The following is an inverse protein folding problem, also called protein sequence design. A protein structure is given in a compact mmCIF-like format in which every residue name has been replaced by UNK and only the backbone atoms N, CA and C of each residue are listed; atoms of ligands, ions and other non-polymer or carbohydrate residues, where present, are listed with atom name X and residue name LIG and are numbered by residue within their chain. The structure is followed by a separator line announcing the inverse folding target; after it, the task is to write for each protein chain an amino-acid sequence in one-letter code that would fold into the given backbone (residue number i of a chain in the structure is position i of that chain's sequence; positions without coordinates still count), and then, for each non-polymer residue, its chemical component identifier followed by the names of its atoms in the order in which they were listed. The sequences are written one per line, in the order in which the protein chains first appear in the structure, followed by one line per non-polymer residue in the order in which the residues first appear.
data_IF_728816856268
#
_entry.id   IF_728816856268
#
_cell.length_a   1.000
_cell.length_b   1.000
_cell.length_c   1.000
_cell.angle_alpha   90.00
_cell.angle_beta   90.00
_cell.angle_gamma   90.00
#
_symmetry.space_group_name_H-M   'P 1'
#
loop_
_entity.id
_entity.type
_entity.pdbx_description
1 polymer ?
#
# COMPACT_ATOMS: atom_id res chain seq x y z
N UNK A 1 -27.84 44.29 7.12
CA UNK A 1 -25.90 43.83 7.78
C UNK A 1 -25.80 42.42 8.15
N UNK A 2 -25.40 41.54 6.80
CA UNK A 2 -25.49 40.43 7.04
C UNK A 2 -23.87 39.73 7.32
N UNK A 3 -23.47 39.58 8.29
CA UNK A 3 -21.54 39.40 8.03
C UNK A 3 -21.43 37.70 8.15
N UNK A 4 -20.76 37.40 6.31
CA UNK A 4 -20.57 36.09 6.13
C UNK A 4 -18.72 35.98 6.47
N UNK A 5 -19.02 35.47 7.54
CA UNK A 5 -18.20 34.48 7.66
C UNK A 5 -17.11 33.51 6.80
N UNK A 6 -16.42 33.80 6.21
CA UNK A 6 -15.12 33.25 5.48
C UNK A 6 -14.19 31.96 6.68
N UNK A 7 -14.99 30.65 6.43
CA UNK A 7 -13.62 29.61 7.04
C UNK A 7 -13.09 29.61 6.55
N UNK A 8 -11.44 29.58 6.46
CA UNK A 8 -10.53 28.91 5.58
C UNK A 8 -10.22 27.50 6.15
N UNK A 9 -10.80 26.75 5.68
CA UNK A 9 -10.41 25.11 6.18
C UNK A 9 -8.73 25.50 5.64
N UNK A 10 -7.57 25.83 6.76
CA UNK A 10 -6.21 24.81 6.87
C UNK A 10 -5.90 23.60 6.81
N UNK A 11 -5.58 23.35 5.11
CA UNK A 11 -5.31 21.88 4.85
C UNK A 11 -3.84 21.69 5.80
N UNK A 12 -3.75 20.85 6.46
CA UNK A 12 -2.41 20.33 7.19
C UNK A 12 -1.60 20.47 6.46
N UNK A 13 -0.43 20.70 7.19
CA UNK A 13 0.89 20.22 6.34
C UNK A 13 1.41 19.47 5.91
N UNK A 14 1.01 18.65 5.07
CA UNK A 14 1.23 17.34 4.43
C UNK A 14 3.09 17.25 5.14
N UNK A 15 3.72 17.05 6.20
CA UNK A 15 5.06 16.43 6.67
C UNK A 15 5.48 15.35 5.44
N UNK A 16 5.55 15.35 4.44
CA UNK A 16 6.13 14.27 3.39
C UNK A 16 7.69 14.58 4.20
N UNK A 17 8.18 13.56 5.37
CA UNK A 17 9.57 13.22 4.82
C UNK A 17 9.96 12.48 3.58
N UNK A 18 11.66 14.13 3.21
CA UNK A 18 11.39 13.51 1.88
C UNK A 18 10.81 13.80 0.67
N UNK A 19 11.06 14.96 0.26
CA UNK A 19 10.72 15.63 -1.02
C UNK A 19 11.56 15.19 -2.19
N UNK A 20 12.72 14.14 -2.61
CA UNK A 20 13.53 13.49 -3.18
C UNK A 20 12.31 12.81 -3.99
N UNK A 21 11.49 11.91 -3.08
CA UNK A 21 10.64 11.23 -3.92
C UNK A 21 9.49 11.39 -4.81
N UNK A 22 9.63 12.34 -5.22
CA UNK A 22 8.30 12.87 -6.30
C UNK A 22 9.42 12.82 -7.85
N UNK A 23 10.79 13.05 -8.15
CA UNK A 23 11.65 13.15 -8.81
C UNK A 23 11.60 11.31 -9.25
N UNK A 24 12.11 10.77 -8.25
CA UNK A 24 12.21 9.47 -8.83
C UNK A 24 11.27 8.91 -10.16
N UNK A 25 9.94 9.57 -9.72
CA UNK A 25 9.36 8.44 -10.31
C UNK A 25 9.25 9.20 -12.42
N UNK A 26 10.38 9.83 -12.30
CA UNK A 26 10.33 10.56 -13.65
C UNK A 26 11.58 10.23 -14.46
N UNK A 27 12.56 9.76 -13.73
CA UNK A 27 13.82 9.86 -13.86
C UNK A 27 14.44 8.32 -14.63
N UNK A 28 13.23 7.44 -15.01
CA UNK A 28 14.18 6.46 -16.09
C UNK A 28 14.10 6.53 -17.36
N UNK A 29 15.30 7.00 -17.58
CA UNK A 29 16.06 7.37 -19.18
C UNK A 29 17.24 7.55 -18.95
N UNK A 30 18.46 6.42 -19.33
CA UNK A 30 19.68 6.32 -20.06
C UNK A 30 20.36 7.39 -19.26
N UNK A 31 22.03 7.03 -19.15
CA UNK A 31 22.95 6.13 -19.68
C UNK A 31 23.94 5.48 -18.40
N UNK A 32 24.47 4.40 -18.57
CA UNK A 32 25.66 3.35 -18.09
C UNK A 32 26.60 4.59 -17.51
N UNK A 33 27.80 3.54 -16.32
CA UNK A 33 28.74 3.15 -16.53
C UNK A 33 29.11 2.55 -14.94
N UNK A 34 30.12 1.63 -14.47
CA UNK A 34 30.21 0.51 -13.98
C UNK A 34 31.19 0.96 -13.04
N UNK A 35 30.92 0.06 -11.05
CA UNK A 35 31.95 0.46 -10.74
C UNK A 35 32.22 -0.57 -10.16
N UNK A 36 33.26 -0.81 -9.54
CA UNK A 36 34.12 -1.85 -9.89
C UNK A 36 34.54 -2.84 -8.17
N UNK A 37 34.37 -3.93 -8.75
CA UNK A 37 34.22 -5.46 -7.23
C UNK A 37 35.51 -5.63 -6.55
N UNK A 38 36.22 -4.87 -5.76
CA UNK A 38 36.98 -5.61 -4.92
C UNK A 38 36.62 -6.31 -3.46
N UNK A 39 36.68 -7.45 -3.00
CA UNK A 39 37.52 -7.88 -2.96
C UNK A 39 38.16 -8.20 -1.48
N UNK A 40 37.68 -9.39 -0.57
CA UNK A 40 38.15 -9.37 0.49
C UNK A 40 37.25 -10.33 1.52
N UNK A 41 37.88 -11.50 1.05
CA UNK A 41 37.54 -12.90 1.64
C UNK A 41 38.19 -13.45 3.46
N UNK A 42 37.85 -13.34 4.71
CA UNK A 42 37.81 -13.78 5.47
C UNK A 42 36.98 -14.67 5.96
N UNK A 43 37.94 -16.32 5.66
CA UNK A 43 37.20 -17.25 6.21
C UNK A 43 37.52 -17.21 7.79
N UNK A 44 36.39 -17.52 8.49
CA UNK A 44 37.08 -17.37 9.91
C UNK A 44 36.68 -19.49 10.30
N UNK A 45 37.54 -19.69 10.85
CA UNK A 45 37.26 -21.30 11.23
C UNK A 45 36.83 -21.58 12.47
N UNK A 46 35.79 -22.28 12.11
CA UNK A 46 34.44 -22.98 13.19
C UNK A 46 35.68 -23.81 14.18
N UNK A 47 35.79 -24.02 14.81
CA UNK A 47 35.91 -25.25 15.67
C UNK A 47 35.08 -25.97 16.37
N UNK A 48 34.91 -27.68 16.94
CA UNK A 48 34.14 -27.95 16.96
C UNK A 48 34.01 -28.49 18.18
N UNK A 49 32.62 -28.59 19.09
CA UNK A 49 32.38 -28.89 20.15
C UNK A 49 31.79 -27.41 21.20
N UNK A 50 30.47 -27.25 21.40
CA UNK A 50 29.74 -27.75 21.81
C UNK A 50 28.22 -27.53 21.12
N UNK A 51 27.73 -28.58 21.88
CA UNK A 51 26.42 -29.06 21.50
C UNK A 51 25.22 -28.71 22.59
N UNK A 52 24.48 -27.49 21.85
CA UNK A 52 23.44 -27.30 22.68
C UNK A 52 22.37 -28.39 23.18
N UNK A 53 21.85 -28.45 24.65
CA UNK A 53 21.27 -29.55 25.06
C UNK A 53 19.85 -29.55 24.42
N UNK A 54 19.43 -31.30 23.75
CA UNK A 54 18.21 -31.40 23.01
C UNK A 54 16.83 -31.16 24.32
N UNK A 55 16.29 -29.70 23.67
CA UNK A 55 14.83 -30.11 24.29
C UNK A 55 14.13 -28.71 24.19
N UNK A 56 13.92 -28.19 23.21
CA UNK A 56 12.27 -27.87 23.08
C UNK A 56 11.59 -27.46 22.20
N UNK A 57 10.72 -28.44 20.98
CA UNK A 57 10.43 -28.49 20.37
C UNK A 57 8.94 -27.14 20.52
N UNK A 58 9.65 -25.91 20.36
CA UNK A 58 8.14 -24.50 20.21
C UNK A 58 7.04 -25.37 18.94
N UNK A 59 5.90 -24.95 19.00
CA UNK A 59 4.94 -25.01 18.05
C UNK A 59 5.31 -24.12 17.33
N UNK A 60 6.03 -24.75 15.88
CA UNK A 60 5.72 -24.67 14.43
C UNK A 60 4.11 -23.96 14.12
N UNK A 61 4.25 -22.83 13.72
CA UNK A 61 3.14 -22.39 13.35
C UNK A 61 2.71 -22.12 12.06
N UNK A 62 2.56 -23.17 11.38
CA UNK A 62 2.66 -23.32 9.59
C UNK A 62 1.74 -22.30 9.10
N UNK A 63 1.88 -21.76 8.04
CA UNK A 63 1.63 -20.97 7.19
C UNK A 63 1.17 -21.47 6.00
N UNK A 64 -0.87 -20.93 5.74
CA UNK A 64 -1.06 -21.61 4.21
C UNK A 64 -1.35 -20.40 3.53
N UNK A 65 -1.38 -20.38 1.80
CA UNK A 65 -1.74 -19.34 1.18
C UNK A 65 -3.23 -19.21 1.02
N UNK A 66 -3.44 -18.07 0.81
CA UNK A 66 -5.06 -17.43 1.33
C UNK A 66 -5.34 -18.48 0.18
N UNK A 67 -4.88 -18.48 -0.86
CA UNK A 67 -5.77 -19.24 -2.35
C UNK A 67 -6.13 -20.50 -2.08
N UNK A 68 -5.72 -21.42 -0.76
CA UNK A 68 -6.40 -22.70 0.05
C UNK A 68 -6.83 -22.56 1.15
N UNK A 69 -8.26 -22.22 0.81
CA UNK A 69 -9.37 -22.40 1.96
C UNK A 69 -9.72 -23.98 2.34
N UNK A 70 -9.30 -24.04 3.58
CA UNK A 70 -9.40 -25.32 4.48
C UNK A 70 -10.58 -26.31 4.18
N UNK A 71 -11.40 -25.43 3.77
CA UNK A 71 -12.95 -26.28 3.61
C UNK A 71 -13.95 -26.25 1.94
N UNK A 72 -12.82 -25.76 0.78
CA UNK A 72 -13.20 -25.34 -0.07
C UNK A 72 -13.31 -26.62 -1.13
N UNK A 73 -14.10 -26.65 -2.03
CA UNK A 73 -14.45 -27.88 -2.98
C UNK A 73 -12.66 -27.67 -3.96
N UNK A 74 -12.00 -28.59 -4.42
CA UNK A 74 -10.90 -28.40 -5.10
C UNK A 74 -10.71 -27.54 -6.09
N UNK A 75 -11.87 -27.37 -7.05
CA UNK A 75 -11.92 -26.22 -8.07
C UNK A 75 -12.03 -24.51 -7.56
N UNK A 76 -12.58 -24.49 -6.29
CA UNK A 76 -12.79 -23.07 -5.61
C UNK A 76 -11.20 -22.83 -5.18
N UNK A 77 -9.95 -24.12 -4.69
CA UNK A 77 -8.92 -23.13 -4.61
C UNK A 77 -8.05 -22.96 -5.56
N UNK A 78 -8.00 -22.29 -6.31
CA UNK A 78 -7.26 -22.23 -7.72
C UNK A 78 -6.67 -20.70 -7.59
N UNK A 79 -5.94 -20.33 -7.64
CA UNK A 79 -5.31 -18.85 -7.24
C UNK A 79 -6.21 -18.07 -8.20
N UNK A 80 -6.60 -16.76 -7.88
CA UNK A 80 -6.97 -15.62 -8.46
C UNK A 80 -6.53 -15.58 -9.60
N UNK A 81 -7.22 -14.91 -10.91
CA UNK A 81 -6.07 -14.60 -11.94
C UNK A 81 -5.97 -13.04 -11.96
N UNK A 82 -4.72 -12.54 -12.66
CA UNK A 82 -4.60 -11.29 -12.29
C UNK A 82 -6.25 -10.18 -12.73
N UNK A 83 -6.60 -10.60 -13.77
CA UNK A 83 -8.17 -10.16 -14.16
C UNK A 83 -9.05 -10.28 -12.92
N UNK A 84 -9.19 -11.23 -12.32
CA UNK A 84 -10.17 -11.26 -11.39
C UNK A 84 -9.59 -10.49 -10.10
N UNK A 85 -8.42 -10.38 -9.53
CA UNK A 85 -7.68 -9.84 -8.83
C UNK A 85 -7.94 -8.10 -9.32
N UNK A 86 -7.60 -7.37 -10.45
CA UNK A 86 -8.24 -6.37 -10.45
C UNK A 86 -9.57 -5.57 -10.81
N UNK A 87 -10.51 -7.11 -11.34
CA UNK A 87 -11.92 -6.77 -10.83
C UNK A 87 -12.24 -6.48 -9.54
N UNK A 88 -11.97 -7.41 -8.82
CA UNK A 88 -11.72 -7.12 -7.42
C UNK A 88 -11.64 -5.69 -6.38
N UNK A 89 -10.40 -5.29 -7.43
CA UNK A 89 -9.78 -3.79 -6.87
C UNK A 89 -11.25 -2.93 -7.47
N UNK A 90 -11.48 -3.08 -8.73
CA UNK A 90 -12.32 -2.11 -9.23
C UNK A 90 -13.64 -2.31 -8.22
N UNK A 91 -14.23 -3.50 -8.23
CA UNK A 91 -15.26 -3.57 -7.15
C UNK A 91 -15.38 -2.94 -5.82
N UNK A 92 -14.18 -3.00 -5.18
CA UNK A 92 -13.69 -2.29 -3.74
C UNK A 92 -13.96 -0.85 -4.11
N UNK A 93 -13.36 -0.48 -4.81
CA UNK A 93 -13.24 1.25 -5.05
C UNK A 93 -14.64 1.34 -6.02
N UNK A 94 -15.50 0.88 -6.17
CA UNK A 94 -16.47 1.87 -6.63
C UNK A 94 -17.81 1.44 -5.14
N UNK A 95 -17.29 0.66 -4.69
CA UNK A 95 -18.35 1.00 -3.36
C UNK A 95 -18.11 1.69 -2.87
N UNK A 96 -19.23 2.60 -2.33
CA UNK A 96 -19.69 3.77 -1.71
C UNK A 96 -18.98 3.70 -0.23
N UNK A 97 -18.32 4.50 0.42
CA UNK A 97 -17.84 4.67 1.56
C UNK A 97 -18.89 4.83 2.62
N UNK A 98 -19.30 4.61 3.22
CA UNK A 98 -20.73 4.32 4.13
C UNK A 98 -20.33 5.73 5.68
N UNK A 99 -21.39 6.28 5.77
CA UNK A 99 -21.38 6.91 6.94
C UNK A 99 -20.62 6.73 7.97
N UNK A 100 -20.35 5.75 8.36
CA UNK A 100 -19.98 5.21 9.57
C UNK A 100 -18.12 4.61 9.40
N UNK A 101 -17.90 3.81 7.77
CA UNK A 101 -16.95 3.94 7.54
C UNK A 101 -15.60 5.34 7.68
N UNK A 102 -16.25 6.13 7.62
CA UNK A 102 -16.05 7.63 7.05
C UNK A 102 -15.22 8.20 7.91
N UNK A 103 -14.10 8.67 7.74
CA UNK A 103 -12.96 9.03 8.61
C UNK A 103 -12.24 9.91 8.09
N UNK A 104 -12.26 11.68 8.76
CA UNK A 104 -11.44 12.47 8.02
C UNK A 104 -10.21 12.40 7.94
N UNK A 105 -9.17 11.18 9.14
CA UNK A 105 -7.86 11.16 8.61
C UNK A 105 -7.55 9.17 9.70
N UNK A 106 -6.88 8.89 9.14
CA UNK A 106 -6.65 7.70 9.66
C UNK A 106 -5.10 7.37 8.84
N UNK A 107 -4.41 6.23 9.25
CA UNK A 107 -2.96 5.63 9.12
C UNK A 107 -3.13 4.13 8.30
N UNK A 108 -2.20 3.99 7.14
CA UNK A 108 -2.02 2.49 7.05
C UNK A 108 -0.54 2.71 7.03
N UNK A 109 -0.74 1.31 7.75
CA UNK A 109 0.90 0.78 8.38
C UNK A 109 1.33 -0.35 7.99
N UNK A 110 2.23 -0.39 7.98
CA UNK A 110 3.10 -1.80 7.81
C UNK A 110 4.10 -2.02 8.95
N UNK A 111 4.51 -3.34 9.74
CA UNK A 111 5.57 -3.68 10.52
C UNK A 111 5.64 -5.31 9.90
N UNK A 112 6.55 -5.72 10.71
CA UNK A 112 7.39 -7.39 10.59
C UNK A 112 7.39 -7.45 12.03
N UNK A 113 7.25 -8.99 12.61
CA UNK A 113 7.88 -8.82 14.20
C UNK A 113 7.85 -10.35 14.32
N UNK A 114 7.50 -11.41 14.22
CA UNK A 114 6.85 -12.88 14.03
C UNK A 114 8.72 -12.72 12.65
N UNK A 115 9.47 -13.51 14.07
CA UNK A 115 10.68 -14.69 13.07
C UNK A 115 9.67 -15.90 12.89
N UNK A 116 9.53 -16.13 11.99
CA UNK A 116 8.94 -17.28 11.24
C UNK A 116 9.99 -18.30 10.87
N UNK A 117 9.50 -18.94 11.46
CA UNK A 117 10.42 -20.71 11.04
C UNK A 117 10.82 -20.45 9.57
N UNK A 118 11.94 -20.83 8.99
CA UNK A 118 11.94 -20.51 7.97
C UNK A 118 10.89 -21.62 7.14
N UNK A 119 11.09 -22.78 7.44
CA UNK A 119 10.36 -23.77 7.02
C UNK A 119 9.01 -23.85 6.61
N UNK A 120 8.23 -22.85 7.24
CA UNK A 120 6.95 -22.60 6.99
C UNK A 120 6.40 -21.37 5.89
N UNK A 121 7.85 -21.03 5.48
CA UNK A 121 7.99 -20.23 4.46
C UNK A 121 8.15 -20.62 3.66
N UNK A 122 7.69 -21.17 2.77
CA UNK A 122 8.01 -21.82 1.08
C UNK A 122 8.57 -20.82 0.39
N UNK A 123 8.89 -19.54 0.83
CA UNK A 123 9.53 -18.64 0.42
C UNK A 123 10.61 -18.09 1.22
N UNK A 124 11.60 -18.78 1.88
CA UNK A 124 12.89 -18.61 2.73
C UNK A 124 13.27 -17.39 3.11
N UNK A 125 13.21 -16.67 2.24
CA UNK A 125 13.78 -15.22 1.74
C UNK A 125 13.24 -14.17 2.41
N UNK A 126 12.21 -14.36 2.91
CA UNK A 126 10.95 -13.27 3.14
C UNK A 126 10.56 -12.94 4.15
N UNK A 127 10.85 -12.46 5.26
CA UNK A 127 9.69 -12.31 6.81
C UNK A 127 8.47 -11.68 6.35
N UNK A 128 7.62 -12.21 6.36
CA UNK A 128 6.15 -11.61 6.39
C UNK A 128 6.15 -10.32 6.90
N UNK A 129 5.18 -9.44 6.08
CA UNK A 129 5.18 -8.34 6.74
C UNK A 129 3.21 -8.39 7.04
N UNK A 130 3.19 -7.68 7.95
CA UNK A 130 1.65 -7.65 8.54
C UNK A 130 1.29 -5.47 7.94
N UNK A 131 0.26 -5.44 7.40
CA UNK A 131 -0.06 -4.01 6.89
C UNK A 131 -1.67 -4.15 7.31
N UNK A 132 -2.03 -2.93 8.17
CA UNK A 132 -2.75 -2.33 8.84
C UNK A 132 -3.52 -1.47 8.34
N UNK A 133 -5.02 -0.92 9.39
CA UNK A 133 -4.81 0.26 9.51
C UNK A 133 -5.21 1.18 11.17
N UNK A 134 -5.45 1.76 11.04
CA UNK A 134 -5.85 2.68 12.26
C UNK A 134 -6.40 3.88 12.23
N UNK A 135 -7.74 4.15 12.61
CA UNK A 135 -8.37 5.50 12.60
C UNK A 135 -7.50 7.02 13.35
N UNK A 136 -8.18 6.91 14.95
CA UNK A 136 -7.92 7.91 15.70
C UNK A 136 -6.78 7.33 16.22
N UNK A 137 -6.15 6.36 17.12
CA UNK A 137 -5.04 5.97 17.53
C UNK A 137 -3.45 6.15 16.79
N UNK A 138 -2.43 6.71 17.51
CA UNK A 138 -1.38 6.39 17.36
C UNK A 138 -1.05 4.92 16.18
N UNK A 139 -0.02 5.42 15.51
CA UNK A 139 0.43 4.11 15.02
C UNK A 139 1.27 2.99 15.54
N UNK A 140 1.96 4.13 16.73
CA UNK A 140 3.26 3.08 17.61
C UNK A 140 2.45 2.33 18.46
N UNK A 141 1.67 3.11 18.86
CA UNK A 141 0.45 2.48 20.15
C UNK A 141 -0.25 1.37 19.40
N UNK A 142 -0.89 1.59 18.43
CA UNK A 142 -1.35 0.52 17.86
C UNK A 142 -0.66 -0.88 17.29
N UNK A 143 0.68 -0.45 17.27
CA UNK A 143 1.57 -1.69 16.63
C UNK A 143 1.99 -2.22 18.05
N UNK A 144 2.42 -1.52 19.26
CA UNK A 144 2.34 -2.09 20.62
C UNK A 144 1.79 -2.98 21.28
N UNK A 145 0.56 -2.21 21.12
CA UNK A 145 -0.85 -2.77 21.84
C UNK A 145 -0.66 -4.60 20.90
N UNK A 146 -0.65 -4.36 19.48
CA UNK A 146 -1.04 -5.79 18.58
C UNK A 146 0.41 -6.89 19.66
N UNK A 147 1.92 -6.31 19.31
CA UNK A 147 3.04 -6.94 19.94
C UNK A 147 2.56 -7.65 21.53
N UNK A 148 1.84 -6.80 22.21
CA UNK A 148 1.45 -7.39 23.49
C UNK A 148 0.64 -8.61 23.72
N UNK A 149 -0.33 -8.43 23.00
CA UNK A 149 -1.41 -9.09 22.72
C UNK A 149 -0.87 -10.77 21.78
N UNK A 150 0.24 -10.34 20.86
CA UNK A 150 0.19 -11.62 19.99
C UNK A 150 1.83 -12.01 20.38
N UNK A 151 2.27 -11.45 21.66
CA UNK A 151 3.52 -12.34 22.36
C UNK A 151 4.47 -11.96 21.48
N UNK A 152 5.15 -11.18 20.51
CA UNK A 152 6.39 -10.88 20.04
C UNK A 152 6.57 -9.31 19.84
N UNK A 153 7.43 -9.47 19.32
CA UNK A 153 8.18 -7.88 19.58
C UNK A 153 8.17 -7.14 18.16
N UNK A 154 7.04 -6.23 17.51
CA UNK A 154 7.14 -5.59 15.92
C UNK A 154 8.34 -4.83 15.62
N UNK A 155 8.61 -4.87 14.85
CA UNK A 155 9.52 -3.70 13.70
C UNK A 155 8.40 -3.35 12.82
N UNK A 156 8.46 -1.75 13.25
CA UNK A 156 7.60 -0.89 12.61
C UNK A 156 8.88 -0.37 11.05
N UNK A 157 7.65 -0.56 10.05
CA UNK A 157 8.11 -0.64 8.77
C UNK A 157 8.33 0.98 8.02
N UNK A 158 7.19 1.22 7.88
CA UNK A 158 6.27 2.51 7.43
C UNK A 158 4.99 2.83 7.89
N UNK A 159 4.46 3.55 7.30
CA UNK A 159 2.66 4.63 7.96
C UNK A 159 2.73 5.42 6.54
N UNK A 160 1.83 5.48 6.03
CA UNK A 160 1.32 6.93 6.00
C UNK A 160 -0.34 7.40 6.38
N UNK A 161 -0.23 8.47 6.36
CA UNK A 161 -1.92 8.99 6.53
C UNK A 161 -3.08 9.16 5.35
N UNK A 162 -4.32 8.82 5.64
CA UNK A 162 -4.80 8.33 4.64
C UNK A 162 -6.55 8.65 5.41
N UNK A 163 -7.54 9.80 4.82
CA UNK A 163 -8.69 9.09 4.74
C UNK A 163 -8.99 7.90 4.63
N UNK A 164 -11.06 7.87 5.60
CA UNK A 164 -11.09 6.52 5.18
C UNK A 164 -10.43 5.64 4.97
N UNK A 165 -9.04 5.14 6.41
CA UNK A 165 -8.36 4.02 5.93
C UNK A 165 -8.33 2.56 5.87
N UNK A 166 -9.82 2.61 6.54
CA UNK A 166 -10.33 1.47 6.10
C UNK A 166 -10.43 0.50 4.69
N UNK A 167 -10.85 1.80 3.75
CA UNK A 167 -11.26 1.58 2.48
C UNK A 167 -9.64 1.43 1.53
N UNK A 168 -8.77 2.27 2.53
CA UNK A 168 -7.63 2.24 1.26
C UNK A 168 -7.02 0.96 1.76
N UNK A 169 -6.72 0.19 3.12
CA UNK A 169 -6.45 -1.22 3.28
C UNK A 169 -6.98 -2.34 2.43
N UNK A 170 -7.91 -2.01 2.72
CA UNK A 170 -9.19 -3.02 1.49
C UNK A 170 -8.55 -3.12 0.24
N UNK A 171 -8.08 -1.86 -0.30
CA UNK A 171 -7.39 -1.51 -1.80
C UNK A 171 -6.02 -2.28 -1.67
N UNK A 172 -5.24 -2.17 -0.74
CA UNK A 172 -3.60 -2.65 -0.44
C UNK A 172 -3.76 -4.14 -0.50
N UNK A 173 -5.02 -4.61 0.58
CA UNK A 173 -4.90 -5.95 0.91
C UNK A 173 -5.07 -6.84 -0.58
N UNK A 174 -6.30 -6.06 -1.02
CA UNK A 174 -6.46 -6.68 -2.58
C UNK A 174 -5.44 -6.90 -3.74
N UNK A 175 -4.30 -5.64 -4.04
CA UNK A 175 -3.36 -5.19 -4.76
C UNK A 175 -2.37 -6.62 -4.44
N UNK A 176 -2.18 -6.50 -2.84
CA UNK A 176 -1.21 -8.08 -2.34
C UNK A 176 -1.66 -9.36 -2.54
N UNK A 177 -3.11 -9.68 -2.84
CA UNK A 177 -4.19 -10.74 -2.55
C UNK A 177 -2.81 -12.39 -2.74
N UNK A 178 -2.38 -12.19 -3.73
CA UNK A 178 -1.37 -13.32 -4.18
C UNK A 178 -0.11 -13.35 -3.15
N UNK A 179 0.12 -12.81 -2.56
CA UNK A 179 1.23 -12.62 -1.17
C UNK A 179 0.65 -12.47 0.01
N UNK A 180 -0.70 -12.43 -0.19
CA UNK A 180 -1.39 -12.57 1.58
C UNK A 180 -1.23 -14.10 2.11
N UNK A 181 -0.85 -14.52 3.09
CA UNK A 181 -0.56 -15.80 3.80
C UNK A 181 -1.73 -15.01 5.55
N UNK A 182 -1.74 -16.63 6.18
CA UNK A 182 -2.78 -16.64 7.47
C UNK A 182 -2.30 -17.45 7.99
N UNK A 183 -2.34 -17.16 9.51
CA UNK A 183 -1.97 -18.30 10.10
C UNK A 183 -2.77 -19.55 10.70
N UNK A 184 -2.35 -20.63 9.66
CA UNK A 184 -3.09 -21.94 9.86
C UNK A 184 -4.05 -22.10 11.09
N UNK A 185 -2.91 -22.47 11.90
CA UNK A 185 -2.60 -22.72 13.40
C UNK A 185 -3.43 -21.59 14.33
N UNK A 186 -3.38 -20.09 13.92
CA UNK A 186 -3.52 -19.00 14.85
C UNK A 186 -2.11 -19.26 15.30
N UNK A 187 -2.69 -17.58 16.11
CA UNK A 187 -1.58 -16.85 16.35
C UNK A 187 -1.72 -17.23 18.08
N UNK A 188 -0.58 -17.95 18.38
CA UNK A 188 -0.10 -18.28 20.24
C UNK A 188 -0.55 -17.36 21.20
N UNK A 189 -0.15 -15.86 20.97
CA UNK A 189 -0.70 -14.91 21.96
C UNK A 189 -1.88 -14.48 22.07
N UNK A 190 -2.81 -14.90 20.83
CA UNK A 190 -4.31 -14.36 21.01
C UNK A 190 -4.87 -14.95 20.67
N UNK A 191 -4.78 -16.51 19.84
CA UNK A 191 -5.78 -17.44 18.91
C UNK A 191 -6.42 -17.09 17.86
N UNK A 192 -6.43 -16.24 17.46
CA UNK A 192 -7.02 -15.54 16.52
C UNK A 192 -5.85 -15.66 15.26
N UNK A 193 -7.13 -15.98 13.36
CA UNK A 193 -6.59 -16.67 12.27
C UNK A 193 -5.70 -14.78 12.23
N UNK A 194 -4.68 -14.61 11.79
CA UNK A 194 -4.49 -13.14 11.47
C UNK A 194 -4.11 -13.19 9.94
N UNK A 195 -5.24 -13.58 8.91
CA UNK A 195 -5.13 -13.14 7.73
C UNK A 195 -4.48 -11.77 6.98
N UNK A 196 -3.92 -10.99 7.68
CA UNK A 196 -3.11 -9.56 6.98
C UNK A 196 -1.74 -9.51 7.26
N UNK A 197 -1.24 -10.89 7.06
CA UNK A 197 0.10 -11.31 6.49
C UNK A 197 0.34 -11.16 5.53
N UNK A 198 1.65 -10.28 4.53
CA UNK A 198 2.10 -10.52 3.19
C UNK A 198 3.11 -11.33 3.16
N UNK A 199 3.71 -12.06 2.23
CA UNK A 199 5.00 -12.68 1.57
C UNK A 199 5.69 -11.91 0.75
N UNK A 200 5.86 -10.58 1.24
CA UNK A 200 6.16 -9.50 -0.30
C UNK A 200 7.31 -8.80 0.39
N UNK A 201 8.63 -8.10 -0.75
CA UNK A 201 9.31 -7.32 -0.16
C UNK A 201 9.55 -6.14 0.22
N UNK A 202 10.05 -5.18 1.48
CA UNK A 202 9.10 -4.15 2.17
C UNK A 202 9.35 -2.95 1.22
N UNK A 203 10.18 -2.88 0.40
CA UNK A 203 10.11 -1.92 -1.38
C UNK A 203 8.84 -2.12 -1.85
N UNK A 204 8.54 -3.55 -2.07
CA UNK A 204 7.22 -3.37 -2.49
C UNK A 204 5.95 -3.18 -1.81
N UNK A 205 5.92 -3.78 -0.80
CA UNK A 205 4.44 -3.40 0.09
C UNK A 205 4.82 -1.36 0.26
N UNK A 206 5.84 -0.77 0.40
CA UNK A 206 5.70 0.76 -0.12
C UNK A 206 5.11 1.19 -0.59
N UNK A 207 5.81 0.67 -1.89
CA UNK A 207 5.18 1.24 -3.13
C UNK A 207 3.69 0.93 -3.18
N UNK A 208 3.30 -0.10 -3.16
CA UNK A 208 1.28 -0.32 -3.31
C UNK A 208 1.09 0.86 -2.48
N UNK A 209 1.05 0.85 -0.97
CA UNK A 209 0.73 1.44 0.22
C UNK A 209 0.94 3.01 -0.57
N UNK A 210 1.87 3.33 -0.82
CA UNK A 210 2.22 4.90 -1.26
C UNK A 210 0.97 4.96 -2.24
N UNK A 211 0.89 4.32 -3.54
CA UNK A 211 -0.30 4.66 -4.51
C UNK A 211 -1.36 4.62 -3.81
N UNK A 212 -2.10 3.73 -3.24
CA UNK A 212 -3.19 3.82 -2.71
C UNK A 212 -3.44 5.18 -1.73
N UNK A 213 -2.15 5.19 -1.05
CA UNK A 213 -2.21 6.87 -0.05
C UNK A 213 -2.10 8.39 -1.18
N UNK A 214 -1.60 7.94 -2.15
CA UNK A 214 -1.15 8.95 -3.22
C UNK A 214 -2.67 9.02 -4.34
N UNK A 215 -3.38 8.15 -4.51
CA UNK A 215 -4.66 8.00 -4.33
C UNK A 215 -5.84 8.64 -3.86
N UNK A 216 -5.88 8.44 -2.33
CA UNK A 216 -6.68 9.01 -1.86
C UNK A 216 -6.19 10.44 -1.09
N UNK A 217 -4.90 11.20 -1.47
CA UNK A 217 -4.99 12.62 -1.43
C UNK A 217 -5.53 13.54 -2.74
N UNK A 218 -5.83 12.33 -3.73
CA UNK A 218 -6.56 13.26 -4.82
C UNK A 218 -7.99 13.18 -4.73
N UNK A 219 -8.20 12.86 -3.67
CA UNK A 219 -10.07 13.15 -2.72
C UNK A 219 -10.91 12.71 -4.20
N UNK A 220 -10.66 11.16 -4.18
CA UNK A 220 -11.54 10.40 -5.74
C UNK A 220 -12.71 10.32 -5.16
N UNK A 221 -13.37 10.61 -3.59
CA UNK A 221 -14.89 10.52 -3.45
C UNK A 221 -15.26 11.70 -3.02
N UNK A 222 -16.61 12.08 -3.10
CA UNK A 222 -17.66 13.11 -2.99
C UNK A 222 -18.14 12.86 -1.39
N UNK A 223 -18.85 13.60 -1.49
CA UNK A 223 -19.56 13.95 0.15
C UNK A 223 -20.50 12.89 0.65
N UNK A 224 -20.92 12.14 -0.62
CA UNK A 224 -21.91 10.79 0.08
C UNK A 224 -20.85 9.49 -0.20
N UNK A 225 -19.41 9.90 -0.69
CA UNK A 225 -18.94 8.49 -0.44
C UNK A 225 -18.53 7.67 -1.76
N UNK A 226 -19.62 8.68 -2.50
CA UNK A 226 -19.45 7.46 -4.20
C UNK A 226 -18.27 8.37 -4.88
N UNK A 227 -17.71 7.27 -5.52
CA UNK A 227 -16.51 7.68 -6.24
C UNK A 227 -16.96 8.82 -7.74
N UNK A 228 -16.05 9.89 -7.50
CA UNK A 228 -16.31 10.90 -8.65
C UNK A 228 -16.26 10.57 -10.12
N UNK A 229 -17.07 11.01 -10.65
CA UNK A 229 -17.47 10.61 -11.97
C UNK A 229 -16.42 10.51 -13.08
N UNK A 230 -15.00 11.64 -12.80
CA UNK A 230 -14.03 11.74 -13.84
C UNK A 230 -13.03 10.28 -12.97
N UNK A 231 -13.35 10.20 -11.88
CA UNK A 231 -12.63 8.31 -11.50
C UNK A 231 -13.50 7.56 -11.66
N UNK A 232 -14.92 6.77 -12.22
CA UNK A 232 -15.76 6.16 -12.54
C UNK A 232 -15.01 5.72 -14.27
N UNK A 233 -15.20 7.54 -14.77
CA UNK A 233 -15.01 6.92 -16.48
C UNK A 233 -13.61 7.16 -16.91
N UNK A 234 -12.66 7.04 -16.09
CA UNK A 234 -10.69 6.31 -16.46
C UNK A 234 -11.06 5.11 -15.53
N UNK A 235 -12.05 4.34 -14.55
CA UNK A 235 -12.19 3.12 -14.21
C UNK A 235 -12.70 2.30 -14.75
N UNK A 236 -13.55 2.64 -16.23
CA UNK A 236 -14.13 2.03 -17.28
C UNK A 236 -13.25 1.69 -18.47
N UNK A 237 -12.19 2.47 -18.16
CA UNK A 237 -11.43 2.49 -19.56
C UNK A 237 -9.70 1.34 -19.17
N UNK A 238 -9.68 0.69 -17.38
CA UNK A 238 -9.06 -0.19 -17.27
C UNK A 238 -9.10 -1.46 -18.19
N UNK A 239 -7.39 -1.72 -18.44
CA UNK A 239 -8.03 -3.16 -18.90
C UNK A 239 -7.40 -4.43 -17.62
N UNK A 240 -7.98 -4.58 -17.51
CA UNK A 240 -7.77 -6.33 -15.94
C UNK A 240 -6.72 -7.15 -16.31
N UNK A 241 -6.67 -7.37 -16.97
CA UNK A 241 -5.81 -8.18 -17.94
C UNK A 241 -3.96 -7.61 -17.27
N UNK A 242 -3.46 -6.32 -17.65
CA UNK A 242 -2.50 -5.73 -17.44
C UNK A 242 -2.45 -5.54 -15.87
N UNK A 243 -1.53 -6.70 -15.15
CA UNK A 243 -0.92 -6.12 -13.80
C UNK A 243 -0.17 -5.18 -13.45
N UNK A 244 -0.17 -3.98 -14.50
CA UNK A 244 0.40 -2.72 -13.58
C UNK A 244 -0.72 -1.69 -13.97
N UNK A 245 -2.29 -1.90 -14.27
CA UNK A 245 -2.93 -1.27 -14.63
C UNK A 245 -3.46 -0.07 -13.27
N UNK A 246 -3.14 -0.35 -12.11
CA UNK A 246 -3.67 0.75 -11.42
C UNK A 246 -2.51 1.74 -11.22
N UNK A 247 -1.17 1.20 -11.34
CA UNK A 247 0.07 2.15 -11.27
C UNK A 247 -0.26 3.32 -12.36
N UNK A 248 -0.75 2.87 -13.65
CA UNK A 248 -1.22 3.56 -15.15
C UNK A 248 -2.51 4.54 -14.56
N UNK A 249 -3.47 3.98 -13.88
CA UNK A 249 -5.01 4.33 -13.31
C UNK A 249 -4.53 6.02 -12.49
N UNK A 250 -3.71 5.35 -11.22
CA UNK A 250 -3.76 5.97 -10.48
C UNK A 250 -2.55 7.66 -10.68
N UNK A 251 -1.46 6.96 -11.27
CA UNK A 251 -0.21 7.87 -11.24
C UNK A 251 -0.89 8.90 -12.78
N UNK A 252 -1.20 8.50 -13.97
CA UNK A 252 -1.20 8.86 -15.29
C UNK A 252 -2.76 10.07 -14.95
N UNK A 253 -3.59 10.19 -14.14
CA UNK A 253 -4.59 10.70 -13.71
C UNK A 253 -3.52 12.07 -13.19
N UNK A 254 -2.65 12.02 -12.35
CA UNK A 254 -1.57 13.19 -11.80
C UNK A 254 -1.25 13.94 -13.57
N UNK A 255 -0.19 12.93 -14.09
CA UNK A 255 -0.02 13.38 -15.40
C UNK A 255 -1.14 14.30 -16.30
N UNK A 256 -2.17 13.34 -16.66
CA UNK A 256 -3.25 14.66 -16.81
C UNK A 256 -3.79 15.74 -16.41
N UNK A 257 -3.65 16.06 -15.40
CA UNK A 257 -3.96 16.85 -14.07
C UNK A 257 -2.43 17.92 -14.44
N UNK A 258 -1.21 17.73 -14.72
CA UNK A 258 -0.30 18.90 -14.86
C UNK A 258 -0.40 18.80 -16.01
N UNK A 259 -0.67 17.91 -17.13
CA UNK A 259 -0.44 18.39 -18.85
C UNK A 259 -1.60 19.63 -18.86
N UNK A 260 -2.56 18.92 -18.70
CA UNK A 260 -4.18 20.20 -19.03
C UNK A 260 -3.90 21.34 -18.43
N UNK A 261 -3.23 21.76 -16.75
CA UNK A 261 -2.71 22.21 -16.31
C UNK A 261 -1.59 23.57 -16.99
N UNK A 262 -0.38 23.15 -16.87
CA UNK A 262 0.16 23.30 -18.10
C UNK A 262 0.10 23.73 -19.37
N UNK A 263 -0.81 22.98 -20.08
CA UNK A 263 -1.80 23.47 -21.38
C UNK A 263 -2.35 24.16 -21.09
N UNK A 264 -3.31 24.47 -20.25
CA UNK A 264 -4.38 25.88 -19.57
C UNK A 264 -3.47 27.29 -19.26
N UNK A 265 -2.40 27.15 -19.02
CA UNK A 265 -1.35 28.00 -18.70
C UNK A 265 -0.84 29.05 -19.63
N UNK A 266 -0.84 28.03 -20.31
CA UNK A 266 0.52 28.68 -21.61
C UNK A 266 -0.68 29.00 -22.72
N UNK A 267 -2.22 28.62 -22.71
CA UNK A 267 -3.34 29.01 -23.37
C UNK A 267 -3.82 30.41 -22.92
N UNK A 268 -3.86 30.42 -21.57
CA UNK A 268 -3.84 32.16 -20.68
C UNK A 268 -3.03 33.04 -21.57
N UNK A 269 -2.00 32.48 -21.29
CA UNK A 269 -0.46 33.15 -21.39
C UNK A 269 -0.37 33.60 -23.21
N UNK A 270 -1.21 33.08 -24.13
CA UNK A 270 -1.34 33.47 -25.47
C UNK A 270 -2.49 34.40 -25.42
N UNK A 271 -3.41 34.24 -24.37
CA UNK A 271 -4.50 34.84 -24.92
C UNK A 271 -4.19 36.62 -24.42
N UNK A 272 -3.41 36.47 -23.64
CA UNK A 272 -3.23 37.87 -22.48
C UNK A 272 -1.88 38.51 -23.97
N UNK A 273 -1.83 37.82 -24.89
CA UNK A 273 -0.41 38.18 -25.92
C UNK A 273 -0.99 38.87 -26.74
N UNK A 274 -2.65 38.46 -26.89
CA UNK A 274 -3.19 39.07 -28.28
C UNK A 274 -3.12 40.62 -28.46
N UNK A 275 -2.81 41.98 -28.64
CA UNK A 275 -3.43 43.18 -28.61
C UNK A 275 -5.03 43.14 -29.49
N UNK A 276 -5.63 43.97 -29.27
CA UNK A 276 -6.78 43.66 -29.71
C UNK A 276 -6.70 44.07 -31.27
N UNK A 277 -7.20 43.54 -32.24
CA UNK A 277 -7.37 43.94 -33.60
C UNK A 277 -8.48 45.20 -33.21
N UNK A 278 -7.63 46.04 -33.58
CA UNK A 278 -8.96 47.46 -33.34
C UNK A 278 -8.95 47.61 -35.09
N UNK A 279 -10.00 47.18 -35.66
CA UNK A 279 -11.12 47.58 -37.03
C UNK A 279 -10.79 49.11 -36.89
N UNK A 280 -9.84 49.60 -38.19
CA UNK A 280 -9.76 50.52 -38.45
C UNK A 280 -9.82 50.72 -40.27
#
# INVERSE_FOLDING_TARGET
MVSVIHRHRNVGEIVTEQPEDIAIALGHLSISSPVSIRGGSAARRIQPGDEPPVGVSEPRALFVYQTVQPNAPKEANAPLSIAQINENIAAIMSKNITPHARSPMGWIYAFRGRQFPAAECNDLLLTPIKIGHTGKNDVADRIHTIGQRCKFRPEKLFHYAVPDSLKYESLVHATLHQHRRWEALGCIGCNKKHIEWFAVEGERARRVVRMWAFFAALDPYDEGGALREEWRTRLRRVDYRDPWCWETFVYGAFVDRFVDEAYRSRMRQRASVMPGVVEG
#
